data_IF_063109970820
#
_entry.id   IF_063109970820
#
_cell.length_a   1.000
_cell.length_b   1.000
_cell.length_c   1.000
_cell.angle_alpha   90.00
_cell.angle_beta   90.00
_cell.angle_gamma   90.00
#
_symmetry.space_group_name_H-M   'P 1'
#
loop_
_entity.id
_entity.type
_entity.pdbx_description
1 polymer ?
#
# COMPACT_ATOMS: atom_id res chain seq x y z
N UNK A 1 -14.63 30.50 5.31
CA UNK A 1 -15.40 29.48 4.70
C UNK A 1 -15.04 27.85 4.93
N UNK A 2 -15.61 27.45 5.59
CA UNK A 2 -14.57 25.76 6.66
C UNK A 2 -14.93 25.05 5.33
N UNK A 3 -13.84 24.57 5.12
CA UNK A 3 -13.83 23.55 4.25
C UNK A 3 -14.63 22.57 4.80
N UNK A 4 -15.86 21.60 4.54
CA UNK A 4 -16.46 20.23 5.28
C UNK A 4 -16.00 19.93 3.94
N UNK A 5 -14.69 19.35 4.15
CA UNK A 5 -13.88 17.95 3.46
C UNK A 5 -14.55 17.07 4.03
N UNK A 6 -15.55 16.34 3.68
CA UNK A 6 -16.52 15.22 4.13
C UNK A 6 -15.20 14.04 3.92
N UNK A 7 -15.05 13.10 5.02
CA UNK A 7 -13.97 12.21 5.17
C UNK A 7 -14.57 11.21 4.73
N UNK A 8 -14.12 11.30 3.17
CA UNK A 8 -14.67 10.14 2.21
C UNK A 8 -13.80 8.65 2.85
N UNK A 9 -14.40 7.42 3.39
CA UNK A 9 -13.71 6.67 3.85
C UNK A 9 -13.81 5.96 2.41
N UNK A 10 -12.40 5.73 1.86
CA UNK A 10 -11.81 4.57 0.70
C UNK A 10 -11.90 3.32 1.01
N UNK A 11 -11.18 2.99 2.27
CA UNK A 11 -11.26 1.54 2.66
C UNK A 11 -11.62 1.46 3.53
N UNK A 12 -12.51 0.34 3.76
CA UNK A 12 -12.95 -0.02 5.74
C UNK A 12 -13.12 -2.01 5.64
N UNK A 13 -12.37 -2.19 6.62
CA UNK A 13 -12.35 -2.93 7.33
C UNK A 13 -12.77 -3.71 8.41
N UNK A 14 -13.11 -4.92 8.70
CA UNK A 14 -14.03 -5.09 9.77
C UNK A 14 -13.97 -6.76 9.74
N UNK A 15 -13.43 -6.98 11.86
CA UNK A 15 -13.20 -8.02 11.38
C UNK A 15 -12.53 -8.87 11.04
N UNK A 16 -11.35 -8.85 10.62
CA UNK A 16 -10.64 -9.64 9.50
C UNK A 16 -9.72 -10.45 10.28
N UNK A 17 -10.31 -11.64 9.90
CA UNK A 17 -9.51 -12.76 10.03
C UNK A 17 -8.85 -13.92 9.16
N UNK A 18 -7.91 -14.49 9.27
CA UNK A 18 -6.85 -14.86 8.31
C UNK A 18 -6.26 -16.49 9.25
N UNK A 19 -5.87 -17.28 8.56
CA UNK A 19 -5.10 -18.56 8.99
C UNK A 19 -4.28 -19.05 7.62
N UNK A 20 -3.74 -19.34 7.73
CA UNK A 20 -3.12 -20.37 7.56
C UNK A 20 -2.73 -21.88 7.69
N UNK A 21 -3.53 -22.75 7.58
CA UNK A 21 -3.50 -23.85 8.07
C UNK A 21 -3.95 -23.56 9.81
N UNK A 22 -3.48 -24.31 10.95
CA UNK A 22 -3.89 -23.89 12.34
C UNK A 22 -3.15 -22.59 12.57
N UNK A 23 -2.05 -21.84 12.29
CA UNK A 23 -1.84 -20.76 12.23
C UNK A 23 -2.37 -19.48 11.90
N UNK A 24 -2.75 -18.82 12.73
CA UNK A 24 -3.76 -17.57 13.04
C UNK A 24 -2.92 -16.21 12.63
N UNK A 25 -2.81 -15.66 11.58
CA UNK A 25 -2.39 -14.66 11.74
C UNK A 25 -2.81 -13.41 11.68
N UNK A 26 -4.35 -13.19 10.88
CA UNK A 26 -5.00 -11.73 11.39
C UNK A 26 -5.96 -12.49 12.44
N UNK A 27 -6.43 -11.81 13.59
CA UNK A 27 -7.12 -11.61 14.48
C UNK A 27 -7.99 -11.01 14.88
N UNK A 28 -9.14 -9.98 14.01
CA UNK A 28 -10.11 -9.53 14.16
C UNK A 28 -9.46 -7.99 14.05
N UNK A 29 -9.12 -8.05 12.63
CA UNK A 29 -8.64 -6.53 12.27
C UNK A 29 -9.43 -5.68 12.01
N UNK A 30 -9.63 -4.85 12.76
CA UNK A 30 -10.47 -3.60 12.26
C UNK A 30 -9.61 -2.17 11.48
N UNK A 31 -9.70 -1.86 10.15
CA UNK A 31 -8.97 -0.35 9.97
C UNK A 31 -10.23 0.09 8.86
N UNK A 32 -9.65 1.13 8.79
CA UNK A 32 -10.34 2.25 7.89
C UNK A 32 -9.38 3.48 7.55
N UNK A 33 -9.55 3.81 6.17
CA UNK A 33 -8.92 4.66 5.78
C UNK A 33 -9.79 5.99 4.57
N UNK A 34 -9.40 7.01 5.05
CA UNK A 34 -9.94 8.19 4.62
C UNK A 34 -9.35 9.09 3.04
N UNK A 35 -9.50 9.64 2.22
CA UNK A 35 -9.68 10.22 1.06
C UNK A 35 -7.98 10.90 1.25
N UNK A 36 -7.00 11.06 0.97
CA UNK A 36 -5.50 11.77 1.26
C UNK A 36 -5.08 11.23 2.38
N UNK A 37 -5.69 10.20 3.14
CA UNK A 37 -4.77 9.54 4.43
C UNK A 37 -3.59 8.98 4.14
N UNK A 38 -2.70 8.98 4.67
CA UNK A 38 -1.13 8.53 4.69
C UNK A 38 -1.24 6.90 5.92
N UNK A 39 -1.57 5.88 5.80
CA UNK A 39 -1.62 5.34 7.13
C UNK A 39 -0.05 4.02 7.12
N UNK A 40 0.41 4.22 8.31
CA UNK A 40 1.58 3.53 8.56
C UNK A 40 1.57 2.35 9.21
N UNK A 41 1.88 1.41 8.77
CA UNK A 41 1.82 -0.07 9.70
C UNK A 41 3.48 -0.46 9.82
N UNK A 42 3.26 -0.29 11.15
CA UNK A 42 4.26 -1.20 11.89
C UNK A 42 4.75 -2.27 12.38
N UNK A 43 5.74 -2.74 12.88
CA UNK A 43 5.28 -3.62 13.90
C UNK A 43 6.42 -4.83 13.59
N UNK A 44 6.57 -5.98 14.49
CA UNK A 44 7.45 -6.89 14.41
C UNK A 44 7.30 -8.12 12.98
N UNK A 45 8.33 -8.65 12.83
CA UNK A 45 8.17 -9.73 11.15
C UNK A 45 7.20 -10.29 11.65
N UNK A 46 6.62 -10.82 10.77
CA UNK A 46 5.59 -12.24 11.63
C UNK A 46 4.37 -11.36 12.00
N UNK A 47 3.95 -10.25 12.50
CA UNK A 47 2.76 -9.62 12.73
C UNK A 47 1.53 -9.64 12.23
N UNK A 48 1.71 -10.19 10.80
CA UNK A 48 0.89 -10.35 9.58
C UNK A 48 0.29 -8.56 8.58
N UNK A 49 1.34 -8.05 8.95
CA UNK A 49 1.28 -7.07 8.03
C UNK A 49 1.23 -7.00 6.66
N UNK A 50 2.00 -7.54 5.62
CA UNK A 50 1.94 -7.73 4.78
C UNK A 50 0.72 -8.96 4.09
N UNK A 51 0.50 -9.47 5.20
CA UNK A 51 -0.90 -10.30 5.06
C UNK A 51 -1.92 -9.87 5.21
N UNK A 52 -2.14 -8.53 5.33
CA UNK A 52 -3.05 -7.67 5.62
C UNK A 52 -3.58 -6.84 4.57
N UNK A 53 -2.14 -6.55 4.13
CA UNK A 53 -1.99 -5.59 2.87
C UNK A 53 -2.88 -6.64 1.64
N UNK A 54 -1.93 -7.41 1.83
CA UNK A 54 -2.28 -8.59 0.58
C UNK A 54 -4.09 -8.89 0.60
N UNK A 55 -4.44 -8.85 1.53
CA UNK A 55 -5.97 -9.56 1.81
C UNK A 55 -6.86 -7.93 1.06
N UNK A 56 -6.16 -6.57 1.37
CA UNK A 56 -6.75 -5.76 0.04
C UNK A 56 -7.16 -6.03 -1.06
N UNK A 57 -5.64 -6.52 -1.55
CA UNK A 57 -5.73 -6.50 -3.20
C UNK A 57 -6.10 -8.30 -3.55
N UNK A 58 -6.82 -8.63 -2.82
CA UNK A 58 -7.23 -9.77 -2.78
C UNK A 58 -5.97 -11.02 -3.63
N UNK A 59 -4.63 -10.46 -3.31
CA UNK A 59 -3.62 -11.61 -3.22
C UNK A 59 -3.55 -12.93 -2.18
N UNK A 60 -4.44 -12.23 -1.25
CA UNK A 60 -5.15 -12.96 0.11
C UNK A 60 -6.02 -13.23 0.05
N UNK A 61 -7.33 -14.01 0.52
CA UNK A 61 -8.49 -14.36 0.89
C UNK A 61 -8.53 -14.23 2.40
N UNK A 62 -9.31 -13.63 2.94
CA UNK A 62 -9.70 -13.23 4.40
C UNK A 62 -10.61 -14.78 4.29
N UNK A 63 -10.03 -15.25 6.00
CA UNK A 63 -11.21 -16.50 6.11
C UNK A 63 -12.71 -15.71 6.72
N UNK A 64 -13.28 -14.64 7.60
CA UNK A 64 -13.78 -14.11 8.41
C UNK A 64 -13.74 -12.50 8.00
N UNK A 65 -14.72 -11.49 7.92
CA UNK A 65 -14.76 -10.04 8.00
C UNK A 65 -15.45 -9.86 7.02
N UNK A 66 -15.35 -8.61 6.86
CA UNK A 66 -15.61 -7.73 5.32
C UNK A 66 -14.68 -6.98 5.19
N UNK A 67 -14.60 -6.77 3.65
CA UNK A 67 -13.84 -5.36 3.15
C UNK A 67 -14.87 -4.53 1.91
N UNK A 68 -14.35 -3.26 2.25
CA UNK A 68 -15.14 -2.06 1.57
C UNK A 68 -14.43 -1.35 0.91
N UNK A 69 -13.98 -1.30 -0.55
CA UNK A 69 -13.54 -0.28 -1.07
C UNK A 69 -14.18 0.70 -2.11
N UNK A 70 -14.08 1.89 -1.39
CA UNK A 70 -15.21 3.21 -2.24
C UNK A 70 -16.25 2.97 -2.19
N UNK A 71 -16.35 2.21 -1.02
CA UNK A 71 -18.17 1.83 -0.75
C UNK A 71 -18.85 0.98 -1.29
N UNK A 72 -17.66 0.04 -1.87
CA UNK A 72 -18.30 -1.01 -2.83
C UNK A 72 -17.93 -2.05 -2.01
N UNK A 73 -18.46 -3.38 -1.21
CA UNK A 73 -18.62 -4.55 -0.73
C UNK A 73 -17.16 -5.59 -1.58
N UNK A 74 -16.14 -5.60 -1.47
CA UNK A 74 -15.18 -6.29 -1.83
C UNK A 74 -15.85 -8.02 -1.26
N UNK A 75 -15.60 -8.02 -0.08
CA UNK A 75 -16.32 -9.52 0.82
C UNK A 75 -16.61 -8.83 2.33
N UNK A 76 -17.36 -10.03 2.32
CA UNK A 76 -18.45 -9.71 3.73
C UNK A 76 -18.26 -11.32 4.46
N UNK A 77 -18.73 -11.53 5.64
CA UNK A 77 -19.37 -12.92 6.11
C UNK A 77 -20.43 -12.51 6.69
N UNK A 78 -21.54 -13.31 6.10
CA UNK A 78 -22.94 -13.15 6.35
C UNK A 78 -23.71 -13.48 7.69
N UNK A 79 -24.08 -13.39 8.52
CA UNK A 79 -24.35 -13.50 9.72
C UNK A 79 -25.01 -14.99 9.80
N UNK A 80 -24.31 -15.86 11.02
CA UNK A 80 -24.37 -17.04 10.84
C UNK A 80 -23.67 -17.76 10.02
N UNK A 81 -22.57 -17.34 9.17
CA UNK A 81 -21.63 -18.22 8.17
C UNK A 81 -19.90 -17.71 8.91
N UNK A 82 -19.23 -18.87 8.94
CA UNK A 82 -18.18 -18.90 9.33
C UNK A 82 -16.71 -18.63 8.51
N UNK A 83 -17.25 -17.91 7.32
CA UNK A 83 -16.32 -17.98 5.81
C UNK A 83 -16.40 -16.52 5.16
N UNK A 84 -15.85 -15.83 4.80
CA UNK A 84 -16.04 -14.79 3.93
C UNK A 84 -16.74 -15.14 2.34
N UNK A 85 -17.59 -14.51 1.95
CA UNK A 85 -18.38 -14.36 0.54
C UNK A 85 -17.58 -13.13 -0.08
N UNK A 86 -17.13 -13.43 -1.38
CA UNK A 86 -16.21 -12.94 -2.47
C UNK A 86 -17.44 -11.96 -3.42
N UNK A 87 -17.55 -10.91 -3.83
CA UNK A 87 -18.50 -9.61 -4.36
C UNK A 87 -17.59 -10.75 -5.85
N UNK A 88 -18.79 -10.75 -7.22
CA UNK A 88 -18.87 -11.29 -8.63
C UNK A 88 -17.51 -10.78 -9.01
N UNK A 89 -16.72 -11.99 -9.50
CA UNK A 89 -15.50 -12.31 -9.89
C UNK A 89 -15.18 -10.50 -11.19
N UNK A 90 -16.25 -10.37 -11.75
CA UNK A 90 -16.31 -8.93 -12.22
C UNK A 90 -16.04 -7.96 -11.48
N UNK A 91 -17.11 -7.60 -10.83
CA UNK A 91 -16.98 -6.63 -9.24
C UNK A 91 -15.88 -6.44 -8.77
N UNK A 92 -15.07 -7.63 -8.11
CA UNK A 92 -13.94 -7.91 -7.65
C UNK A 92 -12.83 -7.10 -8.60
N UNK A 93 -12.51 -7.73 -9.72
CA UNK A 93 -11.83 -6.94 -10.91
C UNK A 93 -11.88 -5.86 -10.93
N UNK A 94 -13.40 -5.08 -10.78
CA UNK A 94 -13.60 -3.92 -11.24
C UNK A 94 -13.30 -2.72 -9.79
N UNK A 95 -13.21 -3.36 -8.83
CA UNK A 95 -13.15 -2.55 -7.47
C UNK A 95 -11.82 -2.49 -7.25
N UNK A 96 -10.67 -3.70 -7.69
CA UNK A 96 -9.34 -3.59 -7.22
C UNK A 96 -8.70 -2.64 -8.44
N UNK A 97 -9.71 -2.45 -9.68
CA UNK A 97 -8.77 -1.86 -10.54
C UNK A 97 -8.51 -0.06 -9.51
N UNK A 98 -8.95 0.30 -8.77
CA UNK A 98 -8.61 1.41 -7.79
C UNK A 98 -7.81 1.49 -7.11
N UNK A 99 -7.04 0.20 -6.85
CA UNK A 99 -5.67 -0.01 -6.22
C UNK A 99 -5.00 -0.26 -6.60
N UNK A 100 -3.32 0.16 -6.62
CA UNK A 100 -2.11 -0.06 -6.73
C UNK A 100 -1.44 -0.62 -5.51
N UNK A 101 -0.29 -1.56 -5.84
CA UNK A 101 0.49 -2.39 -5.26
C UNK A 101 2.01 -1.85 -6.03
N UNK A 102 2.75 -2.25 -3.91
CA UNK A 102 4.13 -1.64 -4.64
C UNK A 102 4.76 -2.66 -3.62
N UNK A 103 5.91 -3.80 -4.34
CA UNK A 103 5.86 -4.53 -3.54
C UNK A 103 7.27 -4.63 -2.99
N UNK A 104 7.97 -5.36 -1.94
CA UNK A 104 9.18 -5.26 -1.45
C UNK A 104 10.30 -5.91 -2.61
N UNK A 105 10.00 -6.90 -3.58
CA UNK A 105 11.01 -7.12 -4.64
C UNK A 105 10.16 -6.10 -5.64
N UNK A 106 10.75 -5.47 -6.86
CA UNK A 106 10.33 -4.67 -7.53
C UNK A 106 9.25 -5.12 -8.76
N UNK A 107 9.56 -6.61 -9.00
CA UNK A 107 8.56 -7.14 -9.64
C UNK A 107 8.92 -6.65 -10.99
N UNK A 108 9.39 -5.79 -11.48
CA UNK A 108 9.40 -5.46 -12.83
C UNK A 108 9.22 -6.72 -14.25
N UNK A 109 8.58 -6.26 -14.95
CA UNK A 109 8.98 -7.27 -16.32
C UNK A 109 10.36 -7.46 -17.23
N UNK A 110 11.26 -8.27 -16.71
CA UNK A 110 12.45 -8.25 -16.91
C UNK A 110 12.94 -7.96 -18.54
N UNK A 111 11.96 -8.33 -19.34
CA UNK A 111 12.42 -8.18 -21.06
C UNK A 111 11.63 -7.53 -21.45
N UNK A 112 11.25 -6.36 -20.56
CA UNK A 112 10.32 -5.09 -20.98
C UNK A 112 11.24 -4.02 -20.61
N UNK A 113 11.42 -3.00 -21.26
CA UNK A 113 12.08 -1.45 -20.88
C UNK A 113 11.28 -0.23 -19.98
N UNK A 114 11.88 0.14 -19.14
CA UNK A 114 10.75 0.94 -18.56
C UNK A 114 9.86 1.84 -18.81
N UNK A 115 9.28 2.02 -20.31
CA UNK A 115 8.19 2.76 -20.42
C UNK A 115 7.53 1.62 -21.07
N UNK A 116 7.96 0.60 -21.29
CA UNK A 116 6.61 -0.75 -21.65
C UNK A 116 6.33 -0.95 -20.13
N UNK A 117 6.91 -1.60 -19.12
CA UNK A 117 6.61 -1.69 -17.73
C UNK A 117 5.63 -0.60 -17.46
N UNK A 118 5.46 0.76 -17.65
CA UNK A 118 4.34 1.47 -17.38
C UNK A 118 3.18 1.18 -17.78
N UNK A 119 3.16 1.10 -19.45
CA UNK A 119 2.06 1.37 -20.33
C UNK A 119 1.33 0.09 -20.53
N UNK A 120 2.19 -0.86 -20.14
CA UNK A 120 1.51 -2.60 -20.47
C UNK A 120 0.04 -2.48 -19.54
N UNK A 121 -0.09 -2.56 -18.59
CA UNK A 121 -1.53 -2.28 -18.18
C UNK A 121 -2.19 -1.76 -18.40
N UNK A 122 -1.66 -0.43 -18.54
CA UNK A 122 -2.96 0.81 -19.11
C UNK A 122 -3.85 0.25 -20.27
N UNK A 123 -2.74 -0.29 -21.00
CA UNK A 123 -3.08 -0.43 -22.60
C UNK A 123 -3.78 -1.79 -22.34
N UNK A 124 -3.48 -2.85 -22.08
CA UNK A 124 -4.11 -4.31 -22.07
C UNK A 124 -5.91 -4.67 -20.81
N UNK A 125 -4.87 -3.48 -19.72
CA UNK A 125 -6.34 -4.22 -18.70
C UNK A 125 -7.37 -2.59 -18.45
N UNK A 126 -6.90 -1.81 -19.06
CA UNK A 126 -7.84 -0.27 -19.47
C UNK A 126 -8.38 0.18 -20.92
N UNK A 127 -7.71 -0.47 -21.99
CA UNK A 127 -7.96 0.05 -23.14
C UNK A 127 -7.57 1.10 -23.68
N UNK A 128 -6.77 1.53 -22.73
CA UNK A 128 -6.11 3.28 -23.09
C UNK A 128 -5.10 3.00 -24.61
N UNK A 129 -5.66 4.49 -24.97
CA UNK A 129 -4.65 4.71 -26.17
C UNK A 129 -3.43 4.76 -25.73
N UNK A 130 -2.59 4.17 -26.98
CA UNK A 130 -1.18 4.12 -26.15
C UNK A 130 -0.23 5.23 -26.59
N UNK A 131 -0.67 6.59 -27.37
CA UNK A 131 -0.32 8.14 -26.82
C UNK A 131 -0.41 8.44 -25.92
N UNK A 132 -1.77 8.29 -25.73
CA UNK A 132 -2.06 9.25 -24.66
C UNK A 132 -1.34 8.42 -23.40
N UNK A 133 -1.41 7.06 -23.04
CA UNK A 133 -0.42 6.92 -21.72
C UNK A 133 0.59 6.63 -22.15
N UNK A 134 1.75 6.68 -23.31
CA UNK A 134 2.86 7.33 -23.20
C UNK A 134 3.36 8.71 -22.94
N UNK A 135 2.62 9.62 -22.83
CA UNK A 135 2.93 11.02 -22.65
C UNK A 135 2.55 11.01 -21.14
N UNK A 136 1.57 10.59 -20.60
CA UNK A 136 1.02 10.24 -18.78
C UNK A 136 2.95 9.47 -18.04
N UNK A 137 3.23 8.19 -19.14
CA UNK A 137 4.23 7.50 -18.45
C UNK A 137 5.44 8.42 -18.54
N UNK A 138 5.38 9.59 -19.53
CA UNK A 138 6.94 10.14 -19.19
C UNK A 138 6.76 11.12 -17.92
N UNK A 139 5.58 11.94 -18.06
CA UNK A 139 5.12 12.80 -16.92
C UNK A 139 5.49 11.96 -15.36
N UNK A 140 5.24 10.40 -15.57
CA UNK A 140 5.52 9.73 -13.99
C UNK A 140 6.86 9.41 -13.80
N UNK A 141 7.73 9.10 -15.31
CA UNK A 141 8.92 9.03 -14.66
C UNK A 141 9.93 10.34 -14.77
N UNK A 142 9.07 11.33 -14.97
CA UNK A 142 10.17 13.01 -14.69
C UNK A 142 9.51 13.00 -13.44
N UNK A 143 8.42 12.49 -12.76
CA UNK A 143 7.72 12.56 -11.27
C UNK A 143 8.72 11.85 -10.46
N UNK A 144 8.92 10.77 -10.73
CA UNK A 144 9.96 9.77 -10.07
C UNK A 144 11.65 10.17 -10.18
N UNK A 145 11.84 11.15 -11.34
CA UNK A 145 12.99 11.10 -11.41
C UNK A 145 14.03 10.01 -11.74
N UNK A 146 13.28 9.92 -13.41
CA UNK A 146 13.98 8.96 -14.49
C UNK A 146 13.69 9.15 -15.35
N UNK A 147 13.75 10.19 -15.73
CA UNK A 147 12.80 10.64 -17.99
C UNK A 147 14.04 10.19 -18.57
N UNK A 148 15.19 10.13 -18.24
CA UNK A 148 16.45 9.42 -18.84
C UNK A 148 16.60 7.92 -19.06
N UNK A 149 15.68 7.40 -18.42
CA UNK A 149 15.75 6.00 -18.20
C UNK A 149 14.82 5.45 -19.16
N UNK A 150 14.05 6.18 -20.22
CA UNK A 150 12.54 4.80 -20.73
C UNK A 150 13.06 3.97 -21.20
N UNK A 151 14.06 3.75 -22.05
CA UNK A 151 14.68 3.09 -22.99
C UNK A 151 15.34 1.71 -22.25
N UNK A 152 15.64 1.82 -21.01
CA UNK A 152 16.68 1.27 -20.26
C UNK A 152 15.62 0.03 -19.73
N UNK A 153 16.40 -1.24 -19.52
CA UNK A 153 15.75 -2.53 -18.85
C UNK A 153 15.86 -2.64 -17.81
N UNK A 154 15.24 -3.28 -16.80
CA UNK A 154 15.67 -4.07 -15.36
C UNK A 154 16.72 -3.56 -14.65
N UNK A 155 17.26 -4.72 -15.90
CA UNK A 155 18.57 -5.14 -15.21
C UNK A 155 20.00 -3.87 -15.63
N UNK A 156 19.65 -3.09 -15.92
CA UNK A 156 20.60 -1.72 -16.30
C UNK A 156 20.63 -1.01 -15.29
N UNK A 157 19.24 -0.87 -14.24
CA UNK A 157 18.96 -0.08 -13.22
C UNK A 157 19.38 -0.41 -11.63
N UNK A 158 19.71 0.21 -11.01
CA UNK A 158 19.92 0.52 -9.70
C UNK A 158 18.48 -0.05 -9.08
N UNK A 159 18.83 -0.80 -7.31
CA UNK A 159 17.66 -1.44 -6.91
C UNK A 159 16.52 -0.04 -6.45
N UNK A 160 17.37 1.07 -5.95
CA UNK A 160 16.04 2.13 -6.06
C UNK A 160 15.50 2.96 -7.16
N UNK A 161 16.22 2.74 -8.14
CA UNK A 161 15.53 3.45 -9.86
C UNK A 161 14.86 2.29 -10.08
N UNK A 162 15.03 0.61 -9.94
CA UNK A 162 14.05 -0.29 -10.14
C UNK A 162 12.46 -0.23 -9.33
N UNK A 163 12.57 0.16 -7.95
CA UNK A 163 11.61 1.06 -6.60
C UNK A 163 10.80 1.98 -7.18
N UNK A 164 11.40 2.69 -7.79
CA UNK A 164 10.73 4.11 -8.50
C UNK A 164 10.24 3.62 -10.02
N UNK A 165 11.05 3.02 -10.54
CA UNK A 165 9.76 2.63 -11.39
C UNK A 165 8.72 1.66 -11.46
N UNK A 166 8.80 0.86 -10.30
CA UNK A 166 7.37 0.02 -9.72
C UNK A 166 6.30 1.06 -9.52
N UNK A 167 6.50 2.58 -8.36
CA UNK A 167 6.11 3.19 -7.89
C UNK A 167 5.65 3.85 -9.31
N UNK A 168 5.84 4.17 -10.20
CA UNK A 168 5.29 4.43 -11.47
C UNK A 168 4.69 3.82 -12.48
N UNK A 169 4.62 2.57 -12.38
CA UNK A 169 3.75 1.58 -12.96
C UNK A 169 2.55 1.39 -12.20
N UNK A 170 2.90 1.23 -10.97
CA UNK A 170 1.28 1.26 -10.38
C UNK A 170 0.88 3.10 -10.34
N UNK A 171 1.41 3.78 -10.35
CA UNK A 171 0.57 5.22 -10.80
C UNK A 171 0.13 5.08 -12.06
N UNK A 172 0.58 4.31 -12.84
CA UNK A 172 0.10 4.36 -14.73
C UNK A 172 -1.25 3.80 -14.24
N UNK A 173 -1.70 3.13 -13.10
CA UNK A 173 -3.24 2.62 -13.63
C UNK A 173 -4.29 3.69 -12.86
N UNK A 174 -3.79 4.44 -12.44
CA UNK A 174 -4.18 5.92 -11.34
C UNK A 174 -4.85 5.22 -10.85
N UNK A 175 -5.09 4.58 -9.56
CA UNK A 175 -5.27 4.43 -8.27
C UNK A 175 -5.59 5.21 -7.75
N UNK A 176 -7.15 4.89 -6.77
CA UNK A 176 -7.41 6.04 -5.72
C UNK A 176 -6.53 5.33 -4.66
N UNK A 177 -6.11 4.21 -4.29
CA UNK A 177 -5.16 3.76 -3.15
C UNK A 177 -3.83 3.50 -3.22
N UNK A 178 -3.12 3.69 -2.82
CA UNK A 178 -1.67 2.85 -2.71
C UNK A 178 -1.23 2.42 -1.97
N UNK A 179 -0.46 0.77 -1.84
CA UNK A 179 -0.77 -0.14 -1.19
C UNK A 179 0.82 -0.46 -1.32
N UNK A 180 1.50 0.05 -0.15
CA UNK A 180 2.95 -0.05 -0.13
C UNK A 180 3.70 -1.41 0.74
N UNK A 181 4.10 -2.20 0.11
CA UNK A 181 4.28 -3.69 1.22
C UNK A 181 5.72 -3.55 1.46
N UNK A 182 6.29 -2.96 2.74
CA UNK A 182 7.98 -3.04 2.22
C UNK A 182 8.90 -2.30 1.78
N UNK A 183 8.50 -1.14 0.87
CA UNK A 183 9.12 -0.85 -0.71
C UNK A 183 10.36 -0.69 -0.26
N UNK A 184 10.96 -0.53 0.63
CA UNK A 184 12.35 -0.49 1.32
C UNK A 184 13.38 -0.99 1.06
N UNK A 185 13.02 -2.37 1.89
CA UNK A 185 13.47 -3.55 2.73
C UNK A 185 14.49 -4.43 1.95
N UNK A 186 14.48 -3.94 0.36
CA UNK A 186 15.33 -4.69 -0.44
C UNK A 186 16.29 -3.73 -1.07
N UNK A 187 16.60 -2.76 -0.17
CA UNK A 187 17.62 -1.69 -1.14
C UNK A 187 18.44 -1.67 0.02
N UNK A 188 19.88 -1.04 -0.46
CA UNK A 188 20.82 -0.97 0.45
C UNK A 188 20.38 0.62 0.87
N UNK A 189 20.74 0.89 2.28
CA UNK A 189 20.84 1.98 2.99
C UNK A 189 21.07 3.74 2.00
N UNK A 190 21.92 3.65 1.03
CA UNK A 190 22.02 5.04 0.27
C UNK A 190 20.99 5.03 -0.84
N UNK A 191 20.34 4.11 -0.99
CA UNK A 191 19.08 4.03 -2.23
C UNK A 191 17.94 3.94 -1.97
N UNK A 192 17.77 3.90 -0.22
CA UNK A 192 16.41 3.89 0.45
C UNK A 192 16.04 5.26 0.32
N UNK A 193 16.65 6.30 0.90
CA UNK A 193 16.50 7.83 1.01
C UNK A 193 15.84 8.55 -0.76
N UNK A 194 16.21 7.73 -1.50
CA UNK A 194 15.39 8.15 -3.07
C UNK A 194 14.13 7.95 -2.81
N UNK A 195 14.02 6.55 -2.55
CA UNK A 195 12.53 6.12 -2.19
C UNK A 195 11.44 6.28 -1.56
N UNK A 196 11.66 6.94 -0.61
CA UNK A 196 11.29 7.45 0.53
C UNK A 196 11.18 9.02 0.09
N UNK A 197 11.78 9.81 -0.84
CA UNK A 197 11.67 11.06 -1.04
C UNK A 197 10.51 10.71 -2.13
N UNK A 198 10.32 10.08 -2.63
CA UNK A 198 9.28 10.09 -3.96
C UNK A 198 8.01 9.47 -3.06
N UNK A 199 8.07 9.15 -2.01
CA UNK A 199 6.86 8.44 -1.72
C UNK A 199 6.22 9.45 -0.48
N UNK A 200 7.43 10.80 0.09
CA UNK A 200 6.61 11.88 0.64
C UNK A 200 6.49 12.68 -0.08
N UNK A 201 6.47 13.07 -1.88
CA UNK A 201 6.08 13.69 -2.25
C UNK A 201 4.93 13.37 -2.79
N UNK A 202 4.42 12.12 -2.79
CA UNK A 202 2.98 11.16 -3.18
C UNK A 202 2.31 11.75 -1.59
N UNK A 203 2.65 11.96 -0.65
CA UNK A 203 2.05 12.23 0.35
C UNK A 203 1.60 13.48 0.50
N UNK A 204 2.50 14.55 -0.16
CA UNK A 204 2.30 16.03 -0.21
C UNK A 204 1.31 15.70 -1.01
N UNK A 205 1.62 15.74 -2.27
CA UNK A 205 -0.06 15.84 -2.75
C UNK A 205 -1.27 14.97 -2.63
N UNK A 206 -1.38 14.59 -1.25
CA UNK A 206 -2.79 13.91 -1.09
C UNK A 206 -2.75 12.34 -1.12
N UNK A 207 -2.05 11.75 -1.74
CA UNK A 207 -2.31 10.17 -2.40
C UNK A 207 -2.61 9.69 -1.26
N UNK A 208 -3.93 8.96 -1.29
CA UNK A 208 -4.57 8.03 0.16
C UNK A 208 -3.73 6.36 -0.19
N UNK A 209 -2.98 6.08 0.70
CA UNK A 209 -2.15 5.58 1.00
C UNK A 209 -1.77 4.68 2.29
N UNK A 210 -1.35 3.43 1.64
CA UNK A 210 -1.12 2.16 3.23
C UNK A 210 0.52 1.87 3.02
N UNK A 211 0.99 2.14 4.05
CA UNK A 211 2.20 1.58 3.95
C UNK A 211 2.89 0.80 5.38
N UNK A 212 2.85 -0.14 4.66
CA UNK A 212 3.65 -1.55 5.55
C UNK A 212 5.27 -1.10 5.49
N UNK A 213 5.79 -0.75 6.60
CA UNK A 213 7.63 0.11 6.66
C UNK A 213 7.80 -0.15 8.59
N UNK A 214 9.56 -0.36 7.76
CA UNK A 214 10.58 -0.21 9.47
C UNK A 214 11.09 1.24 9.36
N UNK A 215 11.00 2.29 8.16
CA UNK A 215 10.86 3.51 8.20
C UNK A 215 10.40 4.18 9.08
N UNK A 216 10.93 4.07 10.47
CA UNK A 216 10.28 5.14 11.45
C UNK A 216 10.03 6.69 11.34
N UNK A 217 11.17 7.03 10.44
CA UNK A 217 11.29 8.20 9.93
C UNK A 217 10.07 8.95 8.95
N UNK A 218 10.14 7.59 7.72
CA UNK A 218 8.97 7.96 7.07
C UNK A 218 7.63 8.05 7.87
N UNK A 219 7.37 6.88 8.51
CA UNK A 219 6.11 7.00 9.59
C UNK A 219 5.81 8.29 10.50
N UNK A 220 6.81 8.60 10.71
CA UNK A 220 7.02 9.92 11.95
C UNK A 220 6.47 11.52 11.39
N UNK A 221 6.88 10.99 10.08
CA UNK A 221 6.87 12.79 8.92
C UNK A 221 5.66 12.36 8.03
N UNK A 222 5.38 11.78 7.68
CA UNK A 222 4.75 11.46 6.06
C UNK A 222 3.16 10.96 6.17
N UNK A 223 3.02 10.33 7.36
CA UNK A 223 2.03 9.51 7.84
C UNK A 223 1.20 10.29 8.82
N UNK A 224 -0.18 10.49 8.20
CA UNK A 224 -1.31 11.13 8.72
C UNK A 224 -1.93 9.75 10.23
N UNK A 225 -1.78 8.84 10.16
CA UNK A 225 -1.95 7.71 11.21
C UNK A 225 -1.13 6.82 11.23
N UNK A 226 -0.72 6.38 12.25
CA UNK A 226 0.22 5.00 12.62
C UNK A 226 -0.47 4.00 13.47
N UNK A 227 0.02 2.52 12.63
CA UNK A 227 -0.75 1.19 13.47
C UNK A 227 0.43 0.43 13.94
N UNK A 228 0.09 0.25 15.14
CA UNK A 228 1.23 -0.63 15.36
C UNK A 228 0.40 -2.57 15.43
N UNK A 229 1.21 -3.00 14.79
CA UNK A 229 0.53 -4.20 14.66
C UNK A 229 1.73 -5.41 15.67
N UNK A 230 0.94 -6.29 16.46
CA UNK A 230 1.73 -7.52 17.02
C UNK A 230 0.61 -8.77 17.33
N UNK A 231 1.63 -9.70 16.93
CA UNK A 231 0.75 -11.52 16.97
C UNK A 231 -0.70 -11.21 15.89
N UNK A 232 -1.06 -10.79 14.90
CA UNK A 232 -2.27 -10.44 14.03
C UNK A 232 -3.11 -9.94 14.86
N UNK A 233 -3.11 -8.83 15.71
CA UNK A 233 -3.75 -7.80 16.16
C UNK A 233 -3.25 -6.28 16.12
N UNK A 234 -4.33 -5.29 15.78
CA UNK A 234 -3.55 -4.01 16.22
C UNK A 234 -3.48 -3.68 17.61
N UNK A 235 -2.57 -3.41 18.32
CA UNK A 235 -1.95 -2.95 19.78
C UNK A 235 -2.44 -1.74 19.92
N UNK A 236 -2.05 -0.65 19.04
CA UNK A 236 -2.21 0.92 19.37
C UNK A 236 -2.11 1.41 18.00
N UNK A 237 -2.79 2.70 17.74
CA UNK A 237 -3.44 3.43 16.84
C UNK A 237 -3.31 4.92 17.40
N UNK A 238 -2.30 5.78 16.47
CA UNK A 238 -2.28 7.07 16.35
C UNK A 238 -2.20 7.98 15.81
N UNK A 239 -2.04 9.26 15.97
CA UNK A 239 -1.60 10.73 15.18
C UNK A 239 0.03 10.43 15.33
N UNK A 240 0.93 10.74 14.36
CA UNK A 240 2.39 10.06 14.62
C UNK A 240 2.89 10.95 15.79
N UNK A 241 2.51 11.74 15.72
CA UNK A 241 3.50 13.20 16.94
C UNK A 241 3.16 12.50 18.36
N UNK A 242 2.01 12.13 18.85
CA UNK A 242 1.45 11.82 19.91
C UNK A 242 2.03 10.08 20.14
N UNK A 243 1.70 9.60 19.15
CA UNK A 243 1.98 7.70 18.89
C UNK A 243 3.82 7.97 19.10
N UNK A 244 4.32 8.45 18.55
CA UNK A 244 6.12 8.46 18.54
C UNK A 244 6.60 8.91 19.96
N UNK A 245 5.78 10.13 20.37
CA UNK A 245 6.43 11.09 21.73
C UNK A 245 5.58 9.78 23.17
N UNK A 246 4.55 9.94 22.94
CA UNK A 246 3.90 9.05 24.02
C UNK A 246 3.08 8.11 23.52
N UNK A 247 3.74 7.04 23.28
CA UNK A 247 2.80 5.44 23.02
C UNK A 247 1.77 5.66 24.22
N UNK A 248 1.36 4.73 24.81
CA UNK A 248 -0.05 4.45 25.45
C UNK A 248 0.43 3.32 25.81
N UNK A 249 0.43 2.27 25.24
CA UNK A 249 0.70 0.74 25.25
C UNK A 249 2.10 0.20 25.37
N UNK A 250 2.20 -0.24 26.43
CA UNK A 250 3.56 -0.97 26.98
C UNK A 250 4.20 -1.77 25.75
N UNK A 251 3.26 -2.71 24.86
CA UNK A 251 4.04 -3.46 24.03
C UNK A 251 4.22 -2.22 22.75
N UNK A 252 4.07 -0.89 22.73
CA UNK A 252 4.65 0.09 21.70
C UNK A 252 5.69 0.72 22.29
N UNK A 253 5.63 0.72 23.34
CA UNK A 253 7.07 1.61 23.86
C UNK A 253 8.17 1.03 23.89
N UNK A 254 8.14 -0.85 24.76
CA UNK A 254 8.96 -1.66 24.06
C UNK A 254 9.48 -1.83 22.74
N UNK A 255 8.57 -1.68 21.82
CA UNK A 255 8.69 -1.92 20.47
C UNK A 255 9.37 -0.57 19.71
N UNK A 256 9.03 0.91 20.19
CA UNK A 256 9.87 1.85 19.91
C UNK A 256 11.14 1.88 20.68
N UNK A 257 11.56 1.64 21.68
CA UNK A 257 12.65 1.75 22.20
C UNK A 257 13.88 1.05 21.86
N UNK A 258 13.42 -0.07 21.08
CA UNK A 258 14.41 -1.10 20.35
C UNK A 258 14.44 -0.65 18.81
N UNK A 259 13.92 0.06 18.49
CA UNK A 259 13.93 0.61 16.89
C UNK A 259 14.42 2.08 16.79
N UNK A 260 14.25 2.57 17.56
CA UNK A 260 14.53 4.40 17.40
C UNK A 260 15.79 4.32 18.42
#
# INVERSE_FOLDING_TARGET
MADTTTNEIMLSMRGIHKSFGDLSVLRGIDLSLARGEVLAIIGSSGSGKSTLLRCINKLETIDRGGITIRGEKLCWTKDGESTATYASTADVRRILMSTGMVFQQFNLFPHMTVIENLIEAPIHVKGQSKDEILRYARELLAKVGLSDRENYYPSQLSGGQQQRVAIARALAMKPDIMLFDEPTSALDPELTGEVLRTMRALAAERMTMIVVTHEMAFAREAATNVIFMENGVIVEQGEPQIFFSAPKEERTQEFLRNML
#
